data_IF_768611196602
#
_entry.id   IF_768611196602
#
_cell.length_a   1.000
_cell.length_b   1.000
_cell.length_c   1.000
_cell.angle_alpha   90.00
_cell.angle_beta   90.00
_cell.angle_gamma   90.00
#
_symmetry.space_group_name_H-M   'P 1'
#
loop_
_entity.id
_entity.type
_entity.pdbx_description
1 polymer ?
#
# COMPACT_ATOMS: atom_id res chain seq x y z
N UNK A 1 -10.12 -57.36 45.08
CA UNK A 1 -11.00 -57.79 45.51
C UNK A 1 -12.20 -56.26 44.75
N UNK A 2 -13.31 -57.00 44.25
CA UNK A 2 -14.45 -56.89 43.49
C UNK A 2 -15.40 -56.61 44.80
N UNK A 3 -16.18 -55.24 44.31
CA UNK A 3 -17.68 -55.46 45.13
C UNK A 3 -18.57 -54.22 44.85
N UNK A 4 -19.18 -55.02 43.45
CA UNK A 4 -20.49 -54.85 43.29
C UNK A 4 -22.00 -54.18 44.13
N UNK A 5 -22.47 -53.64 44.43
CA UNK A 5 -23.80 -53.24 44.54
C UNK A 5 -24.11 -51.76 44.08
N UNK A 6 -25.11 -51.46 43.07
CA UNK A 6 -26.26 -51.44 43.44
C UNK A 6 -26.94 -50.07 44.00
N UNK A 7 -27.23 -49.19 42.86
CA UNK A 7 -28.36 -47.91 43.57
C UNK A 7 -29.29 -47.88 43.21
N UNK A 8 -30.06 -46.75 44.02
CA UNK A 8 -31.70 -46.71 43.49
C UNK A 8 -31.48 -45.25 43.05
N UNK A 9 -32.02 -45.57 41.70
CA UNK A 9 -32.45 -44.51 40.90
C UNK A 9 -33.61 -43.71 41.22
N UNK A 10 -33.21 -42.43 41.78
CA UNK A 10 -34.41 -40.53 41.83
C UNK A 10 -33.65 -39.94 41.50
N UNK A 11 -34.40 -39.77 40.34
CA UNK A 11 -34.26 -38.18 39.45
C UNK A 11 -35.08 -37.28 40.58
N UNK A 12 -34.65 -36.03 40.83
CA UNK A 12 -35.02 -35.20 41.38
C UNK A 12 -36.34 -34.81 40.72
N UNK A 13 -37.36 -34.80 41.85
CA UNK A 13 -38.51 -33.69 41.20
C UNK A 13 -38.08 -32.05 40.69
N UNK A 14 -39.09 -31.80 39.64
CA UNK A 14 -39.16 -30.92 39.06
C UNK A 14 -40.05 -29.62 39.90
N UNK A 15 -39.16 -28.31 40.40
CA UNK A 15 -39.99 -27.58 41.23
C UNK A 15 -40.19 -26.70 40.13
N UNK A 16 -41.79 -26.55 40.44
CA UNK A 16 -42.53 -25.34 39.42
C UNK A 16 -42.61 -23.95 39.80
N UNK A 17 -42.00 -23.38 39.09
CA UNK A 17 -42.01 -22.15 39.22
C UNK A 17 -43.52 -21.43 39.83
N UNK A 18 -43.63 -20.51 40.39
CA UNK A 18 -44.65 -19.57 40.59
C UNK A 18 -45.79 -18.76 39.84
N UNK A 19 -47.29 -18.66 39.81
CA UNK A 19 -47.67 -17.87 39.16
C UNK A 19 -47.27 -16.11 38.63
N UNK A 20 -47.48 -15.77 37.59
CA UNK A 20 -47.00 -14.57 37.76
C UNK A 20 -48.50 -13.71 37.21
N UNK A 21 -48.08 -12.11 37.84
CA UNK A 21 -49.29 -11.22 38.19
C UNK A 21 -49.89 -10.85 36.70
N UNK A 22 -50.78 -10.02 36.74
CA UNK A 22 -51.76 -9.59 35.26
C UNK A 22 -51.09 -8.30 34.34
N UNK A 23 -51.25 -8.70 33.09
CA UNK A 23 -50.55 -7.90 32.22
C UNK A 23 -50.93 -6.59 31.92
N UNK A 24 -49.98 -5.23 31.91
CA UNK A 24 -50.17 -4.07 31.47
C UNK A 24 -49.70 -4.51 30.29
N UNK A 25 -50.36 -3.26 29.46
CA UNK A 25 -49.97 -3.33 28.00
C UNK A 25 -49.00 -2.45 27.37
N UNK A 26 -47.90 -2.75 26.94
CA UNK A 26 -46.81 -2.01 26.59
C UNK A 26 -46.82 -1.94 25.03
N UNK A 27 -47.15 -0.87 24.03
CA UNK A 27 -46.81 -0.74 22.79
C UNK A 27 -45.69 -1.41 21.75
N UNK A 28 -46.03 -2.21 20.96
CA UNK A 28 -45.17 -3.05 19.83
C UNK A 28 -44.12 -1.98 19.37
N UNK A 29 -43.06 -2.24 18.76
CA UNK A 29 -41.89 -1.24 18.25
C UNK A 29 -42.14 -2.05 16.63
N UNK A 30 -41.64 -1.15 15.97
CA UNK A 30 -41.94 -1.16 14.62
C UNK A 30 -41.32 -1.78 13.74
N UNK A 31 -41.88 -2.85 13.06
CA UNK A 31 -41.35 -3.96 12.25
C UNK A 31 -41.13 -3.17 10.71
N UNK A 32 -40.06 -3.39 10.35
CA UNK A 32 -39.28 -3.05 8.96
C UNK A 32 -39.90 -4.23 7.70
N UNK A 33 -41.33 -3.83 7.79
CA UNK A 33 -41.84 -5.04 6.06
C UNK A 33 -41.54 -3.49 4.96
N UNK A 34 -40.88 -4.21 3.99
CA UNK A 34 -40.94 -3.86 2.70
C UNK A 34 -41.76 -3.73 1.66
N UNK A 35 -42.14 -2.53 1.44
CA UNK A 35 -42.36 -2.24 -0.08
C UNK A 35 -44.12 -1.93 -0.53
N UNK A 36 -43.52 -0.70 -1.36
CA UNK A 36 -44.25 -0.22 -2.71
C UNK A 36 -45.76 0.60 -2.46
N UNK A 37 -45.21 2.16 -2.76
CA UNK A 37 -46.44 2.66 -3.76
C UNK A 37 -47.54 3.50 -3.03
N UNK A 38 -48.28 4.63 -3.13
CA UNK A 38 -48.20 5.19 -3.95
C UNK A 38 -48.16 6.63 -3.72
N UNK A 39 -47.78 7.79 -5.09
CA UNK A 39 -48.29 9.70 -4.94
C UNK A 39 -47.01 10.51 -4.74
N UNK A 40 -46.45 10.69 -5.44
CA UNK A 40 -45.80 11.74 -6.05
C UNK A 40 -46.16 13.15 -5.79
N UNK A 41 -45.39 13.82 -5.27
CA UNK A 41 -45.03 15.20 -5.64
C UNK A 41 -43.54 15.21 -5.79
N UNK A 42 -43.11 16.22 -6.70
CA UNK A 42 -41.84 16.43 -7.89
C UNK A 42 -40.69 17.24 -7.12
N UNK A 43 -39.87 16.35 -7.25
CA UNK A 43 -38.37 16.68 -7.68
C UNK A 43 -38.15 18.35 -6.84
N UNK A 44 -37.14 18.06 -5.69
CA UNK A 44 -35.85 18.59 -6.02
C UNK A 44 -34.96 18.45 -4.58
N UNK A 45 -34.36 17.25 -5.04
CA UNK A 45 -33.43 16.64 -3.88
C UNK A 45 -32.99 15.53 -4.44
N UNK A 46 -32.24 15.86 -5.25
CA UNK A 46 -30.76 14.62 -6.17
C UNK A 46 -29.25 15.03 -5.97
N UNK A 47 -29.14 15.53 -5.19
CA UNK A 47 -27.65 16.22 -5.20
C UNK A 47 -27.04 15.96 -3.78
N UNK A 48 -27.30 15.14 -2.72
CA UNK A 48 -27.39 14.82 -1.53
C UNK A 48 -27.53 13.30 -1.42
N UNK A 49 -26.54 12.49 -1.79
CA UNK A 49 -26.22 11.59 -1.46
C UNK A 49 -24.30 11.51 -0.66
N UNK A 50 -23.77 12.50 -0.70
CA UNK A 50 -22.25 11.70 -0.14
C UNK A 50 -22.26 13.16 0.98
N UNK A 51 -22.77 13.73 1.76
CA UNK A 51 -22.55 14.77 2.31
C UNK A 51 -23.22 14.47 4.00
N UNK A 52 -23.66 12.82 4.29
CA UNK A 52 -24.14 12.58 5.52
C UNK A 52 -23.42 12.35 6.86
N UNK A 53 -22.38 12.79 6.40
CA UNK A 53 -21.26 12.16 7.63
C UNK A 53 -20.60 13.81 8.37
N UNK A 54 -20.60 15.07 7.75
CA UNK A 54 -19.81 15.74 7.99
C UNK A 54 -20.75 16.60 9.57
N UNK A 55 -19.97 16.73 10.39
CA UNK A 55 -20.41 17.66 11.87
C UNK A 55 -20.80 19.27 12.01
N UNK A 56 -21.35 19.54 12.19
CA UNK A 56 -21.51 21.02 12.27
C UNK A 56 -20.29 21.60 12.74
N UNK A 57 -19.78 22.76 12.27
CA UNK A 57 -18.34 23.64 11.93
C UNK A 57 -18.20 23.82 13.91
N UNK A 58 -19.55 24.18 14.47
CA UNK A 58 -19.30 24.12 15.86
C UNK A 58 -18.25 22.97 16.70
N UNK A 59 -19.11 22.00 16.24
CA UNK A 59 -18.96 20.73 16.65
C UNK A 59 -17.41 20.25 16.51
N UNK A 60 -17.08 20.84 15.13
CA UNK A 60 -15.79 20.25 13.96
C UNK A 60 -14.90 21.01 14.99
N UNK A 61 -14.99 22.17 15.12
CA UNK A 61 -13.93 22.56 16.00
C UNK A 61 -14.42 22.45 17.52
N UNK A 62 -14.59 22.52 18.36
CA UNK A 62 -14.37 21.28 19.40
C UNK A 62 -14.05 20.11 19.41
N UNK A 63 -14.23 19.49 18.52
CA UNK A 63 -13.34 18.35 17.97
C UNK A 63 -11.84 18.48 17.94
N UNK A 64 -12.06 19.11 17.29
CA UNK A 64 -10.44 19.67 16.96
C UNK A 64 -9.79 19.98 18.08
N UNK A 65 -10.44 20.75 18.50
CA UNK A 65 -10.00 21.87 19.73
C UNK A 65 -9.29 20.32 21.02
N UNK A 66 -10.32 19.55 21.73
CA UNK A 66 -10.27 18.28 22.59
C UNK A 66 -8.51 17.69 21.67
N UNK A 67 -8.68 16.98 20.66
CA UNK A 67 -7.91 16.99 19.73
C UNK A 67 -6.20 17.70 20.20
N UNK A 68 -6.34 18.76 19.68
CA UNK A 68 -5.16 19.29 19.81
C UNK A 68 -4.39 19.80 20.72
N UNK A 69 -5.80 19.48 22.56
CA UNK A 69 -5.12 19.67 23.95
C UNK A 69 -5.00 18.09 24.52
N UNK A 70 -4.85 17.06 23.86
CA UNK A 70 -4.29 15.82 24.12
C UNK A 70 -3.25 15.59 23.49
N UNK A 71 -3.13 15.72 21.92
CA UNK A 71 -1.59 16.18 21.39
C UNK A 71 -0.67 17.06 21.80
N UNK A 72 -1.03 18.05 22.82
CA UNK A 72 -0.19 18.78 23.40
C UNK A 72 -0.14 17.92 25.04
N UNK A 73 -0.98 17.34 25.39
CA UNK A 73 -0.38 16.42 26.14
C UNK A 73 0.56 14.80 26.33
N UNK A 74 0.45 14.68 25.29
CA UNK A 74 1.25 13.69 24.33
C UNK A 74 2.52 14.03 23.76
N UNK A 75 2.88 15.39 23.84
CA UNK A 75 3.84 15.76 23.47
C UNK A 75 4.84 16.33 24.75
N UNK A 76 4.48 16.49 25.20
CA UNK A 76 4.97 16.41 27.14
C UNK A 76 5.05 14.92 27.05
N UNK A 77 4.12 14.58 27.12
CA UNK A 77 4.78 12.65 27.65
C UNK A 77 5.78 12.14 26.46
N UNK A 78 5.67 12.49 25.73
CA UNK A 78 7.11 12.53 24.46
C UNK A 78 8.49 13.63 24.78
N UNK A 79 8.33 13.95 25.15
CA UNK A 79 9.47 15.32 25.37
C UNK A 79 10.00 14.45 27.16
N UNK A 80 9.28 13.70 27.85
CA UNK A 80 9.69 13.49 28.84
C UNK A 80 10.28 11.63 28.71
N UNK A 81 10.37 11.35 27.19
CA UNK A 81 10.41 9.93 27.08
C UNK A 81 9.62 9.00 27.41
N UNK A 82 8.34 8.75 27.77
CA UNK A 82 7.58 8.25 28.35
C UNK A 82 6.48 7.65 26.74
N UNK A 83 7.25 7.19 25.96
CA UNK A 83 6.78 6.80 24.44
C UNK A 83 5.35 5.88 24.25
N UNK A 84 5.20 5.04 25.34
CA UNK A 84 3.97 4.23 24.88
C UNK A 84 2.89 4.62 25.93
N UNK A 85 2.73 6.05 26.67
CA UNK A 85 1.94 6.56 27.20
C UNK A 85 1.40 7.52 25.91
N UNK A 86 2.48 8.52 25.65
CA UNK A 86 2.41 8.94 24.42
C UNK A 86 1.47 8.87 22.86
N UNK A 87 2.05 7.71 23.23
CA UNK A 87 1.34 7.06 22.15
C UNK A 87 -0.52 6.70 21.90
N UNK A 88 -0.47 6.00 23.35
CA UNK A 88 -2.11 5.69 24.56
C UNK A 88 -2.96 7.36 24.04
N UNK A 89 -2.20 8.35 24.53
CA UNK A 89 -2.98 10.02 24.49
C UNK A 89 -2.99 10.15 22.98
N UNK A 90 -2.10 9.47 21.86
CA UNK A 90 -2.36 10.03 20.41
C UNK A 90 -3.42 9.35 19.77
N UNK A 91 -3.61 7.84 20.08
CA UNK A 91 -4.25 7.13 19.90
C UNK A 91 -5.63 7.80 20.51
N UNK A 92 -5.94 7.95 21.67
CA UNK A 92 -6.89 9.12 21.99
C UNK A 92 -6.72 10.10 21.21
N UNK A 93 -6.48 10.94 20.94
CA UNK A 93 -6.50 12.28 20.56
C UNK A 93 -7.37 11.62 18.75
N UNK A 94 -7.26 11.02 18.13
CA UNK A 94 -7.51 10.17 17.25
C UNK A 94 -8.73 9.48 16.92
N UNK A 95 -8.64 9.12 18.10
CA UNK A 95 -10.20 8.58 18.45
C UNK A 95 -11.54 10.07 18.04
N UNK A 96 -11.40 11.37 18.52
CA UNK A 96 -12.14 12.51 18.62
C UNK A 96 -11.97 13.17 17.63
N UNK A 97 -11.27 12.38 16.56
CA UNK A 97 -10.94 13.47 15.15
C UNK A 97 -11.62 12.74 14.32
N UNK A 98 -12.93 13.45 13.17
CA UNK A 98 -13.69 12.72 12.31
C UNK A 98 -13.03 12.21 11.16
N UNK A 99 -13.11 11.11 10.11
CA UNK A 99 -12.43 10.16 9.19
C UNK A 99 -12.10 11.23 7.94
N UNK A 100 -12.39 12.43 8.12
CA UNK A 100 -12.37 13.55 6.90
C UNK A 100 -11.32 14.18 7.17
N UNK A 101 -11.00 14.44 8.47
CA UNK A 101 -9.73 15.27 8.64
C UNK A 101 -8.39 14.74 8.61
N UNK A 102 -8.05 14.55 7.37
CA UNK A 102 -6.85 13.63 6.63
C UNK A 102 -5.56 14.20 7.34
N UNK A 103 -5.45 15.50 7.13
CA UNK A 103 -3.80 16.30 7.53
C UNK A 103 -3.98 16.11 9.26
N UNK A 104 -4.86 16.42 9.56
CA UNK A 104 -5.04 16.37 11.64
C UNK A 104 -4.55 15.26 11.91
N UNK A 105 -5.61 13.76 11.68
CA UNK A 105 -5.46 12.78 11.43
C UNK A 105 -3.80 12.08 11.20
N UNK A 106 -3.17 12.14 9.98
CA UNK A 106 -1.61 12.49 9.24
C UNK A 106 -0.84 12.95 10.53
N UNK A 107 -0.82 14.18 10.88
CA UNK A 107 -0.02 14.87 12.00
C UNK A 107 0.47 13.76 13.05
N UNK A 108 -0.79 13.38 13.76
CA UNK A 108 -1.33 12.47 14.74
C UNK A 108 -0.21 11.46 14.70
N UNK A 109 -0.40 10.68 13.10
CA UNK A 109 -0.07 9.75 13.10
C UNK A 109 1.17 9.88 12.79
N UNK A 110 1.81 10.34 12.06
CA UNK A 110 3.40 10.76 11.70
C UNK A 110 4.27 10.81 13.41
N UNK A 111 3.40 11.59 14.54
CA UNK A 111 3.97 11.82 15.71
C UNK A 111 4.01 10.10 16.54
N UNK A 112 2.75 9.50 15.90
CA UNK A 112 2.59 8.54 16.72
C UNK A 112 3.99 7.14 16.10
N UNK A 113 4.14 7.09 14.77
CA UNK A 113 5.55 6.44 13.91
C UNK A 113 6.44 7.39 14.65
N UNK A 114 6.99 8.36 15.13
CA UNK A 114 8.49 8.72 16.25
C UNK A 114 8.41 8.08 17.18
N UNK A 115 7.09 8.36 18.11
CA UNK A 115 7.07 7.14 19.47
C UNK A 115 7.60 5.63 19.10
N UNK A 116 7.05 5.14 17.79
CA UNK A 116 7.17 2.89 17.32
C UNK A 116 8.70 3.47 16.80
N UNK A 117 9.50 4.80 16.33
CA UNK A 117 10.46 4.35 15.87
C UNK A 117 11.49 4.67 16.91
N UNK A 118 11.60 5.37 18.24
CA UNK A 118 12.01 5.78 19.33
C UNK A 118 11.85 3.91 20.34
N UNK A 119 10.89 3.42 20.03
CA UNK A 119 11.23 1.82 20.86
C UNK A 119 11.43 0.88 19.59
N UNK A 120 11.62 0.97 18.88
CA UNK A 120 12.51 0.14 17.73
C UNK A 120 11.44 -0.44 16.94
N UNK A 121 10.01 -0.24 17.54
CA UNK A 121 8.91 -0.86 16.92
C UNK A 121 8.75 -0.48 15.17
N UNK A 122 9.50 -1.14 14.68
CA UNK A 122 9.50 -0.87 12.94
C UNK A 122 8.52 -1.13 12.55
N UNK A 123 7.57 -2.17 12.76
CA UNK A 123 6.13 -2.75 12.04
C UNK A 123 5.30 -1.62 12.13
N UNK A 124 4.71 -1.36 13.58
CA UNK A 124 4.03 0.09 13.37
C UNK A 124 4.27 0.78 13.54
N UNK A 125 5.71 1.47 13.39
CA UNK A 125 6.15 2.87 12.66
C UNK A 125 5.90 2.61 11.19
N UNK A 126 5.98 1.91 10.44
CA UNK A 126 5.69 1.72 8.97
C UNK A 126 4.28 1.41 8.41
N UNK A 127 3.51 1.00 9.27
CA UNK A 127 2.01 0.91 9.40
C UNK A 127 1.27 2.39 9.59
N UNK A 128 1.72 3.57 10.96
CA UNK A 128 1.20 4.34 11.08
C UNK A 128 1.69 5.30 9.87
N UNK A 129 2.78 5.57 9.64
CA UNK A 129 3.01 6.03 8.43
C UNK A 129 2.10 6.10 7.35
N UNK A 130 1.99 5.26 6.34
CA UNK A 130 1.41 4.67 5.31
C UNK A 130 0.19 4.99 6.00
N UNK A 131 -0.48 4.73 7.09
CA UNK A 131 -2.17 5.64 7.33
C UNK A 131 -1.94 7.07 6.96
N UNK A 132 -0.97 7.63 7.48
CA UNK A 132 -0.56 9.42 7.53
C UNK A 132 -0.58 9.45 5.86
N UNK A 133 -0.22 9.04 5.57
CA UNK A 133 0.22 9.12 3.81
C UNK A 133 -0.80 8.85 3.29
N UNK A 134 -1.19 7.76 3.36
CA UNK A 134 -2.60 7.74 2.51
C UNK A 134 -4.17 8.75 2.74
N UNK A 135 -3.57 9.28 4.20
CA UNK A 135 -4.62 10.34 4.11
C UNK A 135 -3.86 11.62 3.78
N UNK A 136 -2.93 12.27 3.42
CA UNK A 136 -2.28 12.90 2.65
C UNK A 136 -2.64 13.10 1.45
N UNK A 137 -2.64 11.87 0.28
CA UNK A 137 -2.65 11.60 -0.77
C UNK A 137 -4.24 11.64 -1.28
N UNK A 138 -5.34 11.43 -0.34
CA UNK A 138 -6.66 12.43 -0.46
C UNK A 138 -6.84 13.38 -0.65
N UNK A 139 -6.37 14.29 0.67
CA UNK A 139 -6.41 15.70 0.58
C UNK A 139 -5.69 16.74 -0.54
N UNK A 140 -4.69 16.25 -0.65
CA UNK A 140 -3.37 16.49 -1.88
C UNK A 140 -2.39 15.64 -2.86
N UNK A 141 -3.30 14.72 -3.74
CA UNK A 141 -3.14 13.74 -4.87
C UNK A 141 -1.88 14.06 -5.38
N UNK A 142 -0.58 13.15 -5.31
CA UNK A 142 0.92 13.65 -6.14
C UNK A 142 0.53 12.68 -6.95
N UNK A 143 0.15 12.03 -7.70
CA UNK A 143 -0.30 11.60 -8.74
C UNK A 143 -1.47 11.69 -9.60
N UNK A 144 -1.18 12.09 -10.55
CA UNK A 144 -2.62 12.71 -11.88
C UNK A 144 -2.89 11.14 -11.81
N UNK A 145 -4.14 10.82 -11.09
CA UNK A 145 -5.11 9.19 -12.05
C UNK A 145 -5.17 9.97 -13.43
N UNK A 146 -3.81 9.01 -14.42
CA UNK A 146 -4.74 9.01 -15.77
C UNK A 146 -5.42 7.79 -15.40
N UNK A 147 -6.54 8.86 -16.01
CA UNK A 147 -8.48 8.63 -16.29
C UNK A 147 -8.01 7.43 -17.22
N UNK A 148 -8.17 5.66 -16.52
CA UNK A 148 -8.56 4.60 -17.49
C UNK A 148 -9.55 4.71 -18.48
N UNK A 149 -9.60 5.11 -19.12
CA UNK A 149 -10.57 5.33 -20.49
C UNK A 149 -11.06 3.46 -20.42
N UNK A 150 -12.19 3.50 -19.83
CA UNK A 150 -12.90 2.00 -19.80
C UNK A 150 -13.69 2.26 -21.34
N UNK A 151 -12.95 1.78 -22.05
CA UNK A 151 -13.58 1.30 -23.37
C UNK A 151 -14.28 0.32 -23.86
N UNK A 152 -15.51 0.74 -23.35
CA UNK A 152 -17.05 0.02 -23.60
C UNK A 152 -16.57 -0.23 -25.09
N UNK A 153 -16.00 -1.66 -24.81
CA UNK A 153 -15.98 -2.12 -26.62
C UNK A 153 -17.33 -2.86 -26.78
N UNK A 154 -18.45 -2.48 -27.30
CA UNK A 154 -19.65 -3.03 -27.32
C UNK A 154 -19.74 -3.52 -28.61
N UNK A 155 -19.28 -4.81 -28.61
CA UNK A 155 -19.40 -6.11 -29.55
C UNK A 155 -21.24 -6.34 -29.62
N UNK A 156 -21.34 -5.55 -30.94
CA UNK A 156 -22.35 -6.16 -32.21
C UNK A 156 -21.70 -6.92 -33.06
N UNK A 157 -22.00 -8.18 -32.83
CA UNK A 157 -22.28 -9.79 -33.99
C UNK A 157 -23.09 -9.36 -34.40
N UNK A 158 -22.98 -9.44 -35.75
CA UNK A 158 -23.95 -9.62 -36.77
C UNK A 158 -23.17 -10.84 -37.57
N UNK A 159 -24.02 -11.96 -37.58
CA UNK A 159 -23.56 -13.52 -38.07
C UNK A 159 -23.71 -13.10 -39.91
N UNK A 160 -23.12 -14.14 -40.92
CA UNK A 160 -23.15 -14.41 -41.97
C UNK A 160 -22.37 -15.45 -42.08
N UNK A 161 -22.27 -16.29 -42.57
CA UNK A 161 -21.54 -17.65 -42.95
C UNK A 161 -22.06 -17.91 -44.29
N UNK A 162 -21.72 -19.05 -45.53
CA UNK A 162 -19.98 -19.58 -45.45
C UNK A 162 -19.55 -19.40 -47.40
N UNK A 163 -18.77 -20.53 -47.24
CA UNK A 163 -18.59 -21.00 -48.72
C UNK A 163 -17.45 -20.13 -49.31
N UNK A 164 -16.07 -21.03 -49.67
CA UNK A 164 -15.66 -21.95 -50.07
C UNK A 164 -14.59 -21.97 -50.57
N UNK A 165 -13.26 -22.69 -50.62
CA UNK A 165 -11.78 -23.13 -51.54
C UNK A 165 -10.62 -22.62 -50.80
N UNK A 166 -10.21 -23.50 -50.26
CA UNK A 166 -8.99 -23.89 -51.02
C UNK A 166 -8.18 -22.84 -51.65
N UNK A 167 -6.86 -22.86 -50.89
CA UNK A 167 -5.51 -23.34 -51.78
C UNK A 167 -4.34 -23.30 -51.48
N UNK A 168 -3.57 -24.02 -51.06
CA UNK A 168 -1.69 -24.09 -50.86
C UNK A 168 -0.94 -23.38 -51.95
N UNK A 169 0.41 -23.02 -51.38
CA UNK A 169 1.11 -22.60 -51.99
C UNK A 169 1.64 -21.18 -51.52
N UNK A 170 3.24 -21.62 -50.65
CA UNK A 170 4.46 -22.09 -50.93
C UNK A 170 5.24 -20.84 -51.66
N UNK A 171 6.24 -20.77 -51.25
CA UNK A 171 7.77 -20.26 -51.38
C UNK A 171 7.29 -18.51 -52.32
N UNK A 172 8.31 -17.61 -52.32
CA UNK A 172 9.75 -17.55 -51.55
C UNK A 172 10.52 -16.32 -52.06
N UNK A 173 11.49 -16.04 -51.30
CA UNK A 173 12.66 -15.05 -51.38
C UNK A 173 12.44 -13.58 -52.47
N UNK A 174 13.56 -12.81 -52.14
CA UNK A 174 14.03 -11.99 -52.93
C UNK A 174 13.54 -10.01 -52.08
N UNK A 175 14.34 -10.21 -51.78
CA UNK A 175 15.60 -9.37 -51.31
C UNK A 175 15.78 -8.49 -52.67
N UNK A 176 16.76 -7.45 -52.12
CA UNK A 176 17.12 -6.49 -52.77
C UNK A 176 16.56 -5.16 -53.64
N UNK A 177 16.41 -3.42 -54.00
CA UNK A 177 17.58 -2.69 -53.78
C UNK A 177 16.66 -1.32 -54.50
N UNK A 178 17.21 -0.81 -54.25
CA UNK A 178 17.86 0.63 -53.75
C UNK A 178 18.06 1.72 -54.46
N UNK A 179 18.68 3.04 -53.52
CA UNK A 179 19.37 4.17 -54.57
C UNK A 179 18.67 4.88 -54.89
N UNK A 180 18.53 6.30 -54.79
CA UNK A 180 19.41 7.37 -54.96
C UNK A 180 19.42 8.99 -54.47
N UNK A 181 20.15 9.33 -54.13
CA UNK A 181 20.39 10.70 -54.08
C UNK A 181 20.33 11.52 -55.08
N UNK A 182 20.03 12.74 -55.35
CA UNK A 182 20.64 13.92 -55.75
C UNK A 182 20.31 15.56 -54.76
N UNK A 183 21.17 16.10 -55.11
CA UNK A 183 21.31 16.92 -54.10
C UNK A 183 20.93 18.79 -54.74
N UNK A 184 21.64 19.85 -54.05
CA UNK A 184 21.60 21.37 -54.75
C UNK A 184 20.39 22.14 -54.42
N UNK A 185 20.15 23.45 -53.49
CA UNK A 185 21.19 24.45 -52.91
C UNK A 185 20.22 25.58 -53.71
N UNK A 186 19.67 26.97 -53.61
CA UNK A 186 20.66 27.76 -52.77
C UNK A 186 19.56 29.30 -51.84
N UNK A 187 19.83 29.12 -50.94
CA UNK A 187 19.67 30.77 -50.16
C UNK A 187 18.42 31.73 -49.97
N UNK A 188 18.32 31.21 -48.84
CA UNK A 188 18.09 32.63 -47.40
C UNK A 188 16.76 33.95 -47.85
N UNK A 189 15.85 34.29 -46.86
CA UNK A 189 16.79 34.58 -45.51
C UNK A 189 15.86 34.72 -44.65
N UNK A 190 16.19 34.76 -42.93
CA UNK A 190 15.56 35.08 -41.79
C UNK A 190 14.67 34.06 -40.88
N UNK A 191 14.75 34.40 -39.57
CA UNK A 191 14.53 34.57 -38.23
C UNK A 191 14.28 33.38 -37.53
N UNK A 192 14.60 33.25 -36.48
CA UNK A 192 14.53 32.50 -35.13
C UNK A 192 13.46 33.33 -34.20
N UNK A 193 12.87 32.64 -32.97
CA UNK A 193 13.05 31.02 -32.13
C UNK A 193 12.05 30.41 -31.41
N UNK A 194 11.92 29.66 -30.63
CA UNK A 194 11.11 29.09 -29.88
C UNK A 194 11.67 27.84 -29.11
N UNK A 195 12.28 26.77 -28.23
CA UNK A 195 11.96 27.17 -26.72
C UNK A 195 11.19 26.18 -26.38
N UNK A 196 10.73 24.92 -26.36
CA UNK A 196 9.24 24.57 -25.19
C UNK A 196 9.75 24.61 -23.88
N UNK A 197 8.71 24.59 -23.33
CA UNK A 197 8.18 24.96 -21.77
C UNK A 197 7.62 23.56 -21.59
N UNK A 198 8.09 23.57 -20.12
CA UNK A 198 7.50 22.88 -19.31
C UNK A 198 6.46 23.22 -18.69
N UNK A 199 5.34 22.69 -18.72
CA UNK A 199 3.86 23.41 -18.06
C UNK A 199 3.70 23.01 -16.64
N UNK A 200 3.84 23.56 -15.61
CA UNK A 200 3.84 22.90 -14.30
C UNK A 200 2.46 23.68 -14.46
N UNK A 201 0.99 22.98 -14.09
CA UNK A 201 0.01 22.90 -13.63
C UNK A 201 0.05 23.60 -12.58
N UNK A 202 0.50 25.17 -12.10
CA UNK A 202 0.05 26.11 -10.93
C UNK A 202 -0.20 27.52 -11.69
N UNK A 203 0.10 27.69 -13.29
CA UNK A 203 -0.66 28.79 -13.40
C UNK A 203 -2.10 28.94 -14.24
N UNK A 204 -2.82 28.82 -13.19
CA UNK A 204 -4.21 28.44 -13.37
C UNK A 204 -4.96 30.02 -13.03
N UNK A 205 -4.92 31.10 -14.22
CA UNK A 205 -5.17 32.47 -13.51
C UNK A 205 -6.88 32.23 -13.38
N UNK A 206 -6.54 33.12 -11.86
CA UNK A 206 -8.07 32.62 -11.01
C UNK A 206 -7.96 34.49 -11.19
N UNK A 207 -9.27 35.04 -12.08
CA UNK A 207 -9.62 35.88 -12.16
C UNK A 207 -9.87 36.95 -11.11
N UNK A 208 -9.52 37.78 -10.69
CA UNK A 208 -10.31 38.38 -9.02
C UNK A 208 -11.33 39.24 -9.51
N UNK A 209 -12.04 38.68 -8.65
CA UNK A 209 -12.85 39.95 -8.89
C UNK A 209 -12.98 41.64 -8.70
N UNK A 210 -13.70 42.11 -9.45
CA UNK A 210 -13.29 43.70 -9.65
C UNK A 210 -13.57 44.57 -8.17
N UNK A 211 -14.46 44.08 -7.35
CA UNK A 211 -15.05 44.64 -6.14
C UNK A 211 -13.42 44.46 -4.87
N UNK A 212 -12.61 45.69 -4.37
CA UNK A 212 -11.61 45.54 -3.59
C UNK A 212 -11.82 44.38 -2.68
N UNK A 213 -12.55 44.39 -1.84
CA UNK A 213 -12.78 43.70 -0.65
C UNK A 213 -13.01 42.11 -1.16
N UNK A 214 -13.38 41.69 -1.98
CA UNK A 214 -13.35 40.43 -2.69
C UNK A 214 -12.36 40.31 -3.29
N UNK A 215 -11.35 40.88 -3.79
CA UNK A 215 -9.95 40.73 -3.75
C UNK A 215 -9.12 40.12 -2.87
N UNK A 216 -9.07 40.99 -1.47
CA UNK A 216 -8.92 40.73 -0.11
C UNK A 216 -8.96 39.58 0.31
N UNK A 217 -10.26 38.98 0.03
CA UNK A 217 -10.82 38.47 0.69
C UNK A 217 -10.13 36.76 -0.05
N UNK A 218 -10.26 36.84 -1.02
CA UNK A 218 -9.55 35.72 -2.32
C UNK A 218 -8.41 35.52 -2.02
N UNK A 219 -7.37 37.12 -2.05
CA UNK A 219 -5.71 36.41 -1.83
C UNK A 219 -6.02 35.90 -0.61
N UNK A 220 -6.41 36.29 0.59
CA UNK A 220 -6.30 35.75 1.85
C UNK A 220 -7.06 34.00 1.83
N UNK A 221 -7.82 33.64 1.63
CA UNK A 221 -8.34 32.41 0.74
C UNK A 221 -6.97 31.16 0.23
N UNK A 222 -6.66 31.98 -0.74
CA UNK A 222 -5.63 31.57 -1.67
C UNK A 222 -4.15 31.38 -0.82
N UNK A 223 -3.82 32.30 -0.09
CA UNK A 223 -2.89 32.25 0.83
C UNK A 223 -2.64 31.10 1.62
N UNK A 224 -4.09 31.05 2.51
CA UNK A 224 -4.24 30.00 3.47
C UNK A 224 -4.01 28.53 2.36
N UNK A 225 -4.76 28.55 1.38
CA UNK A 225 -4.62 27.11 0.48
C UNK A 225 -2.98 26.85 0.25
N UNK A 226 -1.94 27.33 0.28
CA UNK A 226 -0.97 27.18 0.15
C UNK A 226 -0.36 27.25 1.30
N UNK A 227 -0.68 27.90 2.29
CA UNK A 227 -0.15 27.59 3.62
C UNK A 227 -0.25 26.25 4.20
N UNK A 228 -1.48 25.60 3.71
CA UNK A 228 -2.08 24.48 4.09
C UNK A 228 -1.16 23.05 3.18
N UNK A 229 -0.72 23.57 1.70
CA UNK A 229 -0.21 22.58 0.98
C UNK A 229 1.66 22.92 1.39
N UNK A 230 2.04 23.86 1.97
CA UNK A 230 3.49 23.83 2.64
C UNK A 230 3.22 22.64 3.53
N UNK A 231 2.37 22.80 4.63
CA UNK A 231 2.01 22.03 6.00
C UNK A 231 1.50 20.77 5.54
N UNK A 232 1.03 20.31 4.41
CA UNK A 232 1.13 19.23 4.00
C UNK A 232 1.83 18.41 3.24
N UNK A 233 2.90 19.12 2.72
CA UNK A 233 4.29 18.66 2.29
C UNK A 233 5.16 18.51 3.27
N UNK A 234 5.33 18.97 4.25
CA UNK A 234 5.93 19.22 5.48
C UNK A 234 5.93 17.72 5.93
N UNK A 235 4.63 17.42 6.58
CA UNK A 235 3.82 16.03 7.40
C UNK A 235 4.25 15.11 6.30
N UNK A 236 4.13 15.07 4.76
CA UNK A 236 4.81 14.01 4.02
C UNK A 236 5.92 13.75 3.82
N UNK A 237 6.71 14.63 4.04
CA UNK A 237 8.09 14.65 4.10
C UNK A 237 8.63 13.68 5.27
N UNK A 238 7.73 14.47 6.84
CA UNK A 238 8.30 13.25 8.00
C UNK A 238 7.82 12.08 7.85
N UNK A 239 6.78 12.06 7.08
CA UNK A 239 6.46 10.74 6.99
C UNK A 239 7.08 9.30 6.61
N UNK A 240 7.60 10.00 5.20
CA UNK A 240 8.50 9.18 4.55
C UNK A 240 9.65 9.33 5.03
N UNK A 241 10.25 10.24 5.64
CA UNK A 241 11.72 9.72 6.19
C UNK A 241 11.50 8.75 7.14
N UNK A 242 10.25 8.91 8.16
CA UNK A 242 10.22 8.03 9.29
C UNK A 242 9.72 6.62 8.67
N UNK A 243 9.64 6.24 7.70
CA UNK A 243 8.96 4.84 6.78
C UNK A 243 10.22 4.77 6.45
N UNK A 244 11.27 5.43 5.91
CA UNK A 244 12.30 4.82 5.14
C UNK A 244 12.92 4.27 6.54
N UNK A 245 13.63 5.13 7.55
CA UNK A 245 14.24 4.85 8.31
C UNK A 245 13.87 3.29 9.04
N UNK A 246 12.47 3.15 9.38
CA UNK A 246 11.91 1.85 9.87
C UNK A 246 11.95 1.13 9.10
N UNK A 247 12.10 0.74 7.42
CA UNK A 247 12.07 -0.09 6.68
C UNK A 247 13.50 -0.60 6.70
N UNK A 248 14.38 0.14 6.96
CA UNK A 248 15.97 0.07 7.22
C UNK A 248 16.13 -0.79 7.72
N UNK A 249 15.48 -0.47 8.92
CA UNK A 249 15.89 -1.09 10.82
C UNK A 249 14.97 -2.48 10.33
N UNK A 250 14.31 -2.98 10.14
CA UNK A 250 12.77 -3.69 10.05
C UNK A 250 14.13 -5.39 9.10
N UNK A 251 15.04 -4.78 8.60
CA UNK A 251 16.26 -5.98 7.94
C UNK A 251 16.81 -6.51 8.66
N UNK A 252 16.98 -5.30 10.01
CA UNK A 252 18.24 -5.93 11.25
C UNK A 252 17.85 -6.86 12.25
N UNK A 253 16.34 -6.53 12.57
CA UNK A 253 15.73 -7.80 13.42
C UNK A 253 15.60 -9.49 13.36
N UNK A 254 15.86 -9.38 11.94
CA UNK A 254 15.42 -11.00 11.39
C UNK A 254 17.19 -11.83 11.72
N UNK A 255 18.11 -10.84 12.19
CA UNK A 255 19.45 -11.06 12.00
C UNK A 255 19.95 -11.96 13.94
N UNK A 256 19.05 -11.78 14.43
CA UNK A 256 19.75 -12.06 15.99
C UNK A 256 19.41 -13.15 16.38
N UNK A 257 17.88 -13.89 16.26
CA UNK A 257 17.24 -14.98 16.23
C UNK A 257 17.56 -16.31 15.86
N UNK A 258 18.53 -17.48 16.27
CA UNK A 258 19.00 -18.03 15.14
C UNK A 258 17.97 -19.15 15.32
N UNK A 259 17.29 -19.52 14.18
CA UNK A 259 16.59 -20.59 13.39
C UNK A 259 16.63 -21.86 14.37
N UNK A 260 16.39 -22.30 15.55
CA UNK A 260 16.52 -23.21 16.21
C UNK A 260 15.02 -24.05 16.76
N UNK A 261 14.06 -23.20 16.48
CA UNK A 261 12.62 -23.74 16.98
C UNK A 261 11.95 -24.31 16.11
N UNK A 262 11.72 -24.81 14.92
CA UNK A 262 10.87 -25.69 13.95
C UNK A 262 9.63 -26.12 14.86
N UNK A 263 9.09 -25.35 15.00
CA UNK A 263 7.21 -25.25 15.43
C UNK A 263 6.38 -24.78 13.87
N UNK A 264 5.92 -25.64 13.30
CA UNK A 264 4.70 -25.53 12.43
C UNK A 264 3.47 -25.11 12.12
N UNK A 265 3.36 -24.58 13.93
CA UNK A 265 1.65 -24.11 13.99
C UNK A 265 1.22 -22.84 14.57
N UNK A 266 2.26 -22.00 14.26
CA UNK A 266 1.77 -20.48 14.19
C UNK A 266 1.25 -19.60 13.14
N UNK A 267 -0.04 -19.62 12.81
CA UNK A 267 -0.51 -18.68 11.86
C UNK A 267 0.32 -17.92 10.59
N UNK A 268 0.46 -17.64 9.75
CA UNK A 268 0.84 -16.35 9.03
C UNK A 268 0.77 -15.66 9.17
N UNK A 269 1.49 -14.89 9.88
CA UNK A 269 2.02 -13.90 9.59
C UNK A 269 2.95 -12.92 9.10
N UNK A 270 2.10 -11.98 7.76
CA UNK A 270 3.11 -11.85 6.56
C UNK A 270 4.25 -11.07 7.14
N UNK A 271 5.88 -11.42 7.40
CA UNK A 271 7.24 -10.92 7.84
C UNK A 271 7.26 -10.92 6.33
N UNK A 272 7.12 -9.83 5.93
CA UNK A 272 7.72 -9.30 4.55
C UNK A 272 9.29 -9.31 4.34
N UNK A 273 9.51 -10.31 3.35
CA UNK A 273 11.09 -10.18 2.94
C UNK A 273 11.81 -9.45 3.12
N UNK A 274 12.94 -9.49 3.81
CA UNK A 274 14.12 -8.38 4.29
C UNK A 274 14.66 -7.94 2.71
N UNK A 275 14.80 -8.25 2.22
CA UNK A 275 15.13 -7.48 0.99
C UNK A 275 13.91 -6.50 0.49
N UNK A 276 12.70 -6.90 0.32
CA UNK A 276 11.48 -6.15 0.18
C UNK A 276 11.16 -4.73 0.48
N UNK A 277 11.56 -5.13 2.03
CA UNK A 277 11.53 -3.61 3.08
C UNK A 277 12.96 -2.35 2.44
N UNK A 278 13.95 -2.95 2.18
CA UNK A 278 15.06 -2.19 1.84
C UNK A 278 14.83 -1.49 0.69
N UNK A 279 14.12 -2.51 -0.52
CA UNK A 279 13.82 -1.85 -1.52
C UNK A 279 12.95 -1.18 -1.50
N UNK A 280 11.64 -0.99 -0.72
CA UNK A 280 10.72 -0.46 -0.73
C UNK A 280 11.33 1.43 0.37
N UNK A 281 12.18 0.79 1.34
CA UNK A 281 12.79 1.95 2.15
C UNK A 281 14.02 3.34 1.05
N UNK A 282 14.38 2.36 0.19
CA UNK A 282 15.08 3.07 -0.76
C UNK A 282 14.38 3.77 -1.99
N UNK A 283 13.42 3.62 -2.66
CA UNK A 283 11.77 4.05 -2.74
C UNK A 283 11.64 5.29 -2.51
N UNK A 284 11.71 5.19 -0.47
CA UNK A 284 10.68 6.34 -0.44
C UNK A 284 12.41 7.60 -0.13
N UNK A 285 13.60 7.23 -0.18
CA UNK A 285 14.60 8.03 0.01
C UNK A 285 14.76 8.72 -1.32
N UNK A 286 14.34 7.55 -2.52
CA UNK A 286 14.09 8.37 -4.14
C UNK A 286 13.08 9.49 -3.98
N UNK A 287 11.96 9.13 -3.33
CA UNK A 287 11.28 9.98 -3.51
C UNK A 287 11.26 11.21 -2.92
N UNK A 288 12.03 11.52 -1.84
CA UNK A 288 13.05 11.96 -1.16
C UNK A 288 14.01 13.44 -1.76
N UNK A 289 14.44 12.68 -2.49
CA UNK A 289 15.48 13.04 -3.57
C UNK A 289 15.06 13.70 -4.14
N UNK A 290 13.92 13.12 -5.43
CA UNK A 290 13.84 13.36 -6.46
C UNK A 290 12.48 14.48 -6.89
N UNK A 291 12.01 15.09 -5.77
CA UNK A 291 10.83 15.74 -5.38
C UNK A 291 11.41 17.08 -5.17
N UNK A 292 11.66 18.14 -5.93
CA UNK A 292 12.39 19.31 -5.32
C UNK A 292 11.28 20.05 -4.17
N UNK A 293 10.54 20.08 -4.11
CA UNK A 293 9.30 20.45 -3.22
C UNK A 293 9.77 19.70 -1.54
N UNK A 294 10.19 18.79 -2.14
CA UNK A 294 10.34 17.81 -0.57
C UNK A 294 11.31 18.18 0.10
N UNK A 295 12.94 18.22 -0.81
CA UNK A 295 14.24 17.96 -0.75
C UNK A 295 14.43 19.72 -0.42
N UNK A 296 13.22 20.74 -1.24
CA UNK A 296 13.58 21.80 -0.17
C UNK A 296 12.90 21.85 1.57
N UNK A 297 12.13 21.32 1.82
CA UNK A 297 11.09 21.21 3.07
C UNK A 297 12.16 20.43 4.39
N UNK A 298 13.32 19.49 3.66
CA UNK A 298 13.92 18.72 4.66
C UNK A 298 15.29 19.67 5.38
N UNK A 299 15.70 19.00 6.24
CA UNK A 299 16.21 19.93 7.27
C UNK A 299 18.21 19.17 6.75
N UNK A 300 18.92 20.00 7.09
CA UNK A 300 20.30 19.79 6.26
C UNK A 300 20.37 18.34 7.21
N UNK A 301 20.60 17.93 7.99
CA UNK A 301 20.45 16.62 9.09
C UNK A 301 20.39 15.27 8.18
N UNK A 302 18.92 15.58 7.79
CA UNK A 302 17.71 14.88 7.40
C UNK A 302 18.75 14.64 5.80
N UNK A 303 18.83 15.93 4.83
CA UNK A 303 19.61 15.75 3.96
C UNK A 303 21.01 14.68 2.93
N UNK A 304 21.52 15.00 4.72
CA UNK A 304 22.99 14.02 4.79
C UNK A 304 21.73 12.63 4.64
N UNK A 305 21.03 12.35 5.86
CA UNK A 305 20.86 10.48 6.03
C UNK A 305 20.32 10.34 4.65
N UNK A 306 19.61 10.88 4.17
CA UNK A 306 19.00 11.12 2.83
C UNK A 306 20.25 9.98 1.70
N UNK A 307 20.73 11.16 1.41
CA UNK A 307 22.56 11.00 0.33
C UNK A 307 22.89 9.46 1.05
N UNK A 308 22.91 9.13 2.27
CA UNK A 308 24.04 8.49 2.85
C UNK A 308 23.18 6.83 2.46
N UNK A 309 21.64 7.30 2.59
CA UNK A 309 20.93 5.84 2.20
C UNK A 309 20.87 5.66 1.02
N UNK A 310 20.92 6.27 -0.32
CA UNK A 310 21.29 6.31 -1.38
C UNK A 310 21.77 5.46 -2.14
N UNK A 311 23.70 5.65 -1.22
CA UNK A 311 24.41 5.22 -1.44
C UNK A 311 25.17 3.89 -0.50
N UNK A 312 24.51 3.64 0.01
CA UNK A 312 24.55 2.38 0.94
C UNK A 312 23.58 1.38 0.75
N UNK A 313 22.41 1.33 0.29
CA UNK A 313 20.79 0.84 0.44
C UNK A 313 21.47 -0.34 -0.74
N UNK A 314 21.60 0.23 -1.88
CA UNK A 314 21.53 -0.56 -3.07
C UNK A 314 22.36 -1.52 -2.83
N UNK A 315 23.87 -1.58 -2.68
CA UNK A 315 24.23 -3.07 -2.09
C UNK A 315 23.82 -3.46 -1.79
N UNK A 316 23.27 -3.14 0.02
CA UNK A 316 22.78 -4.17 0.86
C UNK A 316 21.51 -5.03 0.68
N UNK A 317 20.65 -4.26 -0.60
CA UNK A 317 19.42 -4.45 -1.25
C UNK A 317 19.97 -5.67 -2.06
N UNK A 318 21.17 -5.73 -2.70
CA UNK A 318 21.97 -7.25 -3.50
C UNK A 318 22.01 -7.84 -3.01
N UNK A 319 23.06 -7.90 -1.93
CA UNK A 319 23.57 -8.90 -0.85
C UNK A 319 21.88 -9.59 -0.18
N UNK A 320 20.85 -8.63 0.34
CA UNK A 320 19.78 -9.44 0.88
C UNK A 320 19.08 -10.05 0.10
N UNK A 321 18.73 -9.59 -1.19
CA UNK A 321 17.98 -10.50 -2.29
C UNK A 321 18.81 -11.40 -2.32
N UNK A 322 20.29 -11.85 -2.89
CA UNK A 322 21.07 -12.90 -3.42
C UNK A 322 21.04 -14.33 -1.80
N UNK A 323 20.82 -12.99 -0.86
CA UNK A 323 20.75 -14.46 0.26
C UNK A 323 19.31 -15.24 0.53
N UNK A 324 18.57 -14.61 0.41
CA UNK A 324 16.95 -15.11 0.37
C UNK A 324 16.82 -15.90 -0.62
N UNK A 325 17.08 -15.36 -1.95
CA UNK A 325 16.88 -16.02 -2.98
C UNK A 325 17.90 -17.73 -2.86
N UNK A 326 19.10 -17.56 -2.28
CA UNK A 326 20.17 -18.62 -1.98
C UNK A 326 19.27 -19.87 -0.86
N UNK A 327 18.70 -19.27 -0.16
CA UNK A 327 17.61 -19.67 1.22
C UNK A 327 16.34 -20.42 0.31
N UNK A 328 15.55 -19.87 -0.30
CA UNK A 328 14.72 -20.10 -1.72
C UNK A 328 14.97 -21.51 -2.35
N UNK A 329 15.98 -21.05 -2.91
CA UNK A 329 16.66 -22.21 -4.15
C UNK A 329 17.14 -23.51 -2.63
N UNK A 330 17.67 -23.50 -1.36
CA UNK A 330 18.23 -24.63 -1.12
C UNK A 330 16.63 -25.37 -0.35
N UNK A 331 15.86 -24.68 0.11
CA UNK A 331 14.23 -25.13 0.63
C UNK A 331 13.68 -25.96 -0.57
N UNK A 332 13.68 -25.23 -1.70
CA UNK A 332 13.10 -26.05 -2.89
C UNK A 332 14.24 -27.36 -3.41
N UNK A 333 15.21 -27.34 -3.44
CA UNK A 333 16.28 -27.89 -3.60
C UNK A 333 15.64 -29.70 -2.43
N UNK A 334 15.39 -28.99 -1.15
CA UNK A 334 14.90 -30.43 -0.72
C UNK A 334 14.30 -30.55 -0.28
N UNK A 335 13.39 -30.11 -0.74
CA UNK A 335 11.75 -30.25 -0.81
C UNK A 335 11.69 -31.64 -2.21
N UNK A 336 12.44 -31.03 -3.16
CA UNK A 336 12.36 -31.46 -4.63
C UNK A 336 13.32 -33.20 -4.15
N UNK A 337 14.46 -32.95 -3.59
CA UNK A 337 15.30 -34.30 -2.72
C UNK A 337 14.03 -34.91 -2.09
N UNK A 338 13.11 -34.71 -0.74
CA UNK A 338 12.26 -35.35 -0.27
C UNK A 338 11.64 -36.40 -1.31
N UNK A 339 11.17 -35.54 -2.45
CA UNK A 339 10.25 -36.37 -3.80
C UNK A 339 11.52 -36.81 -4.55
N UNK A 340 12.32 -36.97 -4.48
CA UNK A 340 13.22 -37.82 -5.84
C UNK A 340 14.07 -39.05 -4.95
N UNK A 341 14.55 -38.64 -3.69
CA UNK A 341 14.64 -39.99 -2.82
C UNK A 341 14.73 -41.27 -2.61
N UNK A 342 12.99 -41.43 -2.48
CA UNK A 342 12.68 -42.63 -2.66
C UNK A 342 12.84 -43.51 -3.97
N UNK A 343 13.01 -42.66 -4.93
CA UNK A 343 13.78 -43.00 -6.13
C UNK A 343 15.25 -43.29 -6.68
N UNK A 344 16.01 -43.11 -5.10
CA UNK A 344 17.45 -43.10 -5.97
C UNK A 344 17.38 -41.94 -6.50
N UNK A 345 16.86 -40.26 -6.75
CA UNK A 345 17.01 -39.90 -7.47
C UNK A 345 17.48 -37.92 -6.42
N UNK A 346 18.30 -36.92 -7.00
CA UNK A 346 18.84 -35.88 -6.35
C UNK A 346 18.59 -35.09 -7.09
N UNK A 347 18.18 -33.68 -7.04
CA UNK A 347 18.04 -32.63 -7.46
C UNK A 347 19.59 -32.25 -8.17
N UNK A 348 20.39 -33.09 -7.54
CA UNK A 348 21.60 -32.52 -7.96
C UNK A 348 22.05 -33.60 -9.40
N UNK A 349 21.41 -34.44 -9.62
CA UNK A 349 21.58 -35.37 -10.12
C UNK A 349 21.41 -34.74 -11.68
N UNK A 350 20.33 -33.93 -11.59
CA UNK A 350 19.86 -32.60 -12.60
C UNK A 350 20.88 -31.65 -13.03
N UNK A 351 22.15 -31.63 -14.19
CA UNK A 351 22.70 -30.28 -14.33
C UNK A 351 21.81 -29.95 -15.53
N UNK A 352 21.60 -28.49 -15.29
CA UNK A 352 21.20 -27.29 -16.38
C UNK A 352 22.21 -27.01 -17.01
N UNK A 353 22.42 -27.05 -18.85
CA UNK A 353 23.24 -26.85 -19.36
C UNK A 353 22.72 -25.59 -19.97
N UNK A 354 23.38 -24.46 -20.33
CA UNK A 354 22.46 -23.60 -21.15
C UNK A 354 23.49 -23.43 -22.41
N UNK A 355 22.31 -23.58 -23.86
CA UNK A 355 23.34 -23.72 -24.66
C UNK A 355 23.17 -22.61 -25.09
N UNK A 356 23.86 -22.23 -26.41
CA UNK A 356 24.46 -21.00 -26.88
C UNK A 356 23.20 -20.14 -27.95
N UNK A 357 22.21 -21.13 -27.92
CA UNK A 357 20.83 -19.93 -28.24
C UNK A 357 19.72 -19.96 -27.31
N UNK A 358 20.11 -20.29 -26.38
CA UNK A 358 19.41 -19.86 -25.19
C UNK A 358 18.75 -21.03 -24.49
N UNK A 359 18.48 -21.72 -25.15
CA UNK A 359 17.58 -23.44 -24.71
C UNK A 359 18.29 -23.75 -23.62
N UNK A 360 17.44 -23.85 -22.80
CA UNK A 360 18.43 -25.09 -21.74
C UNK A 360 18.06 -26.37 -21.66
N UNK A 361 19.35 -27.16 -21.70
CA UNK A 361 19.22 -28.93 -21.79
C UNK A 361 19.15 -29.12 -20.57
N UNK A 362 18.43 -29.87 -20.00
CA UNK A 362 18.84 -31.11 -18.65
C UNK A 362 19.38 -32.02 -18.90
N UNK A 363 20.40 -32.60 -18.23
CA UNK A 363 21.56 -33.21 -18.45
C UNK A 363 21.03 -34.00 -17.34
N UNK A 364 20.37 -35.27 -17.04
CA UNK A 364 21.01 -36.30 -15.91
C UNK A 364 22.48 -37.13 -16.05
N UNK A 365 23.15 -36.88 -14.51
CA UNK A 365 24.10 -37.32 -14.36
C UNK A 365 23.96 -38.97 -13.60
N UNK A 366 23.60 -40.07 -13.93
CA UNK A 366 23.37 -40.56 -13.48
C UNK A 366 24.40 -41.17 -12.14
N UNK A 367 24.44 -41.40 -11.17
CA UNK A 367 25.24 -42.21 -10.27
C UNK A 367 24.87 -43.49 -10.14
N UNK A 368 25.39 -44.34 -10.68
CA UNK A 368 25.37 -45.55 -11.10
C UNK A 368 25.85 -46.61 -9.72
N UNK A 369 24.77 -46.76 -8.74
CA UNK A 369 25.08 -47.84 -8.01
C UNK A 369 24.53 -49.30 -8.69
N UNK A 370 24.99 -49.63 -9.92
CA UNK A 370 23.97 -50.71 -10.05
C UNK A 370 24.71 -52.05 -9.06
N UNK A 371 23.02 -52.18 -8.37
CA UNK A 371 22.91 -53.17 -7.10
C UNK A 371 22.79 -54.60 -7.94
N UNK A 372 23.49 -54.97 -8.82
CA UNK A 372 23.20 -56.60 -9.32
C UNK A 372 23.49 -57.54 -8.41
N UNK A 373 22.54 -58.05 -7.84
CA UNK A 373 22.44 -59.08 -6.74
C UNK A 373 21.79 -60.45 -7.56
N UNK A 374 22.61 -61.05 -8.13
CA UNK A 374 22.52 -62.12 -8.76
C UNK A 374 21.35 -63.19 -8.08
N UNK A 375 20.38 -63.45 -8.02
CA UNK A 375 19.62 -64.29 -6.97
C UNK A 375 19.83 -65.59 -8.22
#
# INVERSE_FOLDING_TARGET
>A
MSFKADGPKVRPERVKPPPSPPTEAHPNPPSWSRRSSTSSTASFHSAQSVQQDRFPPGEESRMLSLSNDLKSQANTLFSRQEYISAIQTYDRALAELPRYLDYEMAVLQSNIAACHLKLDQWKDAVESCERGLQGLEREFPTRKKEKLKKGTRRSTGTKKSPLTGQANGNSQNGRLNSDTESEDEMVSPRRSPAQGKSETQDDTVVELPSDEEDQSTALKNLQLSDTRKADVTRIRVKLLLRRARARTNMSSVSSTFPSTVSNPSSTTSTSGSAWSSLSAALEDYKILSTTPQYWETLPASDKKTVRDALVLLPPRIEEAKQKEVSEMMGKLKDLGNGILKPFGLSTDNFKVVKGEGGGYSLSFDGGGRGGGKKA
#
